data_IF_919674442847
#
_entry.id   IF_919674442847
#
_cell.length_a   1.000
_cell.length_b   1.000
_cell.length_c   1.000
_cell.angle_alpha   90.00
_cell.angle_beta   90.00
_cell.angle_gamma   90.00
#
_symmetry.space_group_name_H-M   'P 1'
#
loop_
_entity.id
_entity.type
_entity.pdbx_description
1 polymer ?
#
# COMPACT_ATOMS: atom_id res chain seq x y z
N UNK A 1 2.37 -21.95 6.51
CA UNK A 1 1.28 -22.35 6.57
C UNK A 1 1.28 -21.97 5.17
N UNK A 2 0.31 -23.06 4.21
CA UNK A 2 0.06 -23.14 3.24
C UNK A 2 -0.83 -23.26 2.60
N UNK A 3 -1.32 -21.82 1.70
CA UNK A 3 -2.92 -21.56 1.05
C UNK A 3 -3.28 -22.27 0.22
N UNK A 4 -4.18 -22.70 0.04
CA UNK A 4 -4.77 -23.99 -1.00
C UNK A 4 -5.06 -22.38 -2.44
N UNK A 5 -4.34 -22.64 -3.10
CA UNK A 5 -5.11 -21.49 -4.35
C UNK A 5 -6.17 -21.50 -5.05
N UNK A 6 -6.48 -23.35 -5.25
CA UNK A 6 -8.00 -23.49 -5.70
C UNK A 6 -8.91 -23.48 -4.54
N UNK A 7 -8.75 -23.44 -3.64
CA UNK A 7 -10.19 -22.58 -2.67
C UNK A 7 -9.54 -21.01 -2.48
N UNK A 8 -9.20 -20.12 -2.77
CA UNK A 8 -8.83 -19.45 -2.90
C UNK A 8 -9.52 -18.77 -4.32
N UNK A 9 -9.15 -19.44 -5.15
CA UNK A 9 -9.83 -19.06 -6.47
C UNK A 9 -11.39 -19.10 -6.67
N UNK A 10 -11.62 -20.82 -6.16
CA UNK A 10 -12.38 -21.06 -5.75
C UNK A 10 -13.91 -20.04 -4.84
N UNK A 11 -13.39 -19.51 -4.23
CA UNK A 11 -13.92 -18.45 -3.46
C UNK A 11 -14.82 -17.50 -4.38
N UNK A 12 -13.83 -17.00 -5.67
CA UNK A 12 -14.81 -16.06 -6.51
C UNK A 12 -15.78 -17.28 -6.87
N UNK A 13 -15.32 -18.01 -7.34
CA UNK A 13 -16.22 -18.82 -8.88
C UNK A 13 -17.58 -19.31 -7.85
N UNK A 14 -17.52 -19.28 -7.03
CA UNK A 14 -18.77 -19.76 -6.24
C UNK A 14 -19.77 -18.50 -5.95
N UNK A 15 -19.01 -17.22 -6.21
CA UNK A 15 -19.89 -16.07 -5.52
C UNK A 15 -20.07 -15.24 -7.05
N UNK A 16 -19.94 -15.97 -8.49
CA UNK A 16 -20.31 -14.63 -9.43
C UNK A 16 -22.13 -15.18 -9.39
N UNK A 17 -22.43 -13.85 -9.66
CA UNK A 17 -24.05 -13.90 -9.54
C UNK A 17 -24.67 -13.23 -8.29
N UNK A 18 -23.73 -13.87 -7.31
CA UNK A 18 -24.28 -13.19 -5.86
C UNK A 18 -23.83 -12.16 -5.38
N UNK A 19 -22.23 -11.59 -5.55
CA UNK A 19 -21.62 -10.08 -5.12
C UNK A 19 -22.13 -8.53 -6.32
N UNK A 20 -22.32 -7.78 -5.09
CA UNK A 20 -22.13 -6.48 -5.55
C UNK A 20 -21.10 -5.47 -5.29
N UNK A 21 -20.33 -4.98 -6.30
CA UNK A 21 -19.54 -4.45 -5.92
C UNK A 21 -19.73 -2.86 -4.64
N UNK A 22 -19.00 -3.19 -3.34
CA UNK A 22 -19.22 -1.99 -2.96
C UNK A 22 -18.05 -2.28 -1.46
N UNK A 23 -17.00 -0.49 -1.47
CA UNK A 23 -16.47 -0.14 -0.74
C UNK A 23 -16.68 -0.42 0.65
N UNK A 24 -18.24 0.65 0.46
CA UNK A 24 -18.79 0.79 2.27
C UNK A 24 -19.72 -0.18 2.79
N UNK A 25 -19.68 -1.58 2.10
CA UNK A 25 -20.65 -2.66 2.59
C UNK A 25 -19.65 -3.00 3.24
N UNK A 26 -20.04 -4.78 3.89
CA UNK A 26 -18.99 -6.02 4.38
C UNK A 26 -17.46 -5.77 3.60
N UNK A 27 -17.16 -5.90 2.04
CA UNK A 27 -16.31 -5.44 1.73
C UNK A 27 -15.92 -6.91 1.71
N UNK A 28 -16.01 -8.21 2.27
CA UNK A 28 -15.99 -9.06 2.07
C UNK A 28 -16.91 -10.42 1.65
N UNK A 29 -18.12 -10.03 1.24
CA UNK A 29 -19.25 -10.51 0.79
C UNK A 29 -19.75 -11.25 1.59
N UNK A 30 -19.83 -11.20 3.13
CA UNK A 30 -20.82 -11.54 4.44
C UNK A 30 -22.38 -10.82 4.32
N UNK A 31 -22.39 -9.95 3.57
CA UNK A 31 -23.79 -9.41 3.16
C UNK A 31 -24.17 -8.77 1.52
N UNK A 32 -23.52 -10.21 0.77
CA UNK A 32 -23.98 -9.81 -0.62
C UNK A 32 -23.04 -9.16 -1.13
N UNK A 33 -21.87 -8.01 -0.33
CA UNK A 33 -21.27 -6.70 -1.56
C UNK A 33 -19.52 -7.12 -0.97
N UNK A 34 -19.19 -6.77 -1.80
CA UNK A 34 -17.43 -6.89 -1.86
C UNK A 34 -16.66 -6.17 -2.58
N UNK A 35 -15.48 -5.47 -2.34
CA UNK A 35 -14.72 -4.95 -3.20
C UNK A 35 -13.53 -5.80 -3.34
N UNK A 36 -12.27 -5.50 -4.11
CA UNK A 36 -11.37 -6.36 -4.75
C UNK A 36 -10.32 -6.85 -3.39
N UNK A 37 -10.23 -5.87 -2.76
CA UNK A 37 -8.95 -5.96 -1.09
C UNK A 37 -9.77 -6.73 0.17
N UNK A 38 -11.04 -6.36 -0.02
CA UNK A 38 -11.29 -7.14 1.11
C UNK A 38 -11.60 -8.80 0.86
N UNK A 39 -12.18 -8.81 -0.91
CA UNK A 39 -12.42 -10.45 -1.70
C UNK A 39 -11.28 -10.96 -1.31
N UNK A 40 -9.70 -10.47 -1.94
CA UNK A 40 -8.83 -11.05 -1.31
C UNK A 40 -8.39 -11.74 -0.44
N UNK A 41 -8.53 -10.53 0.79
CA UNK A 41 -8.43 -10.70 2.41
C UNK A 41 -9.07 -12.12 2.55
N UNK A 42 -10.57 -12.10 2.72
CA UNK A 42 -11.27 -13.06 2.72
C UNK A 42 -10.88 -14.20 2.01
N UNK A 43 -10.95 -14.36 0.78
CA UNK A 43 -10.69 -15.54 0.28
C UNK A 43 -9.47 -16.36 0.50
N UNK A 44 -8.25 -15.60 1.03
CA UNK A 44 -6.89 -16.25 1.52
C UNK A 44 -7.40 -17.06 2.94
N UNK A 45 -8.05 -16.45 3.67
CA UNK A 45 -8.48 -16.47 4.81
C UNK A 45 -9.38 -17.80 4.60
N UNK A 46 -10.29 -17.72 3.81
CA UNK A 46 -11.36 -19.11 3.83
C UNK A 46 -9.98 -19.96 3.13
N UNK A 47 -9.16 -19.95 2.23
CA UNK A 47 -8.18 -20.80 1.62
C UNK A 47 -6.97 -21.59 2.69
N UNK A 48 -7.27 -20.90 3.95
CA UNK A 48 -6.32 -21.88 4.94
C UNK A 48 -5.21 -20.66 5.70
N UNK A 49 -5.52 -18.99 5.13
CA UNK A 49 -4.79 -18.17 5.31
C UNK A 49 -4.76 -17.92 7.18
N UNK A 50 -3.81 -17.30 7.69
CA UNK A 50 -4.40 -16.17 8.95
C UNK A 50 -5.51 -15.64 8.90
N UNK A 51 -5.82 -15.41 10.46
CA UNK A 51 -7.18 -14.79 10.47
C UNK A 51 -6.52 -13.02 10.51
N UNK A 52 -7.41 -12.23 9.85
CA UNK A 52 -7.23 -10.98 9.40
C UNK A 52 -7.62 -10.75 10.45
N UNK A 53 -6.87 -8.97 10.75
CA UNK A 53 -7.24 -8.00 11.90
C UNK A 53 -8.39 -7.35 11.22
N UNK A 54 -8.05 -6.74 10.33
CA UNK A 54 -8.94 -5.93 9.80
C UNK A 54 -9.17 -6.38 8.25
N UNK A 55 -10.48 -5.53 7.35
CA UNK A 55 -9.85 -5.95 5.93
C UNK A 55 -9.37 -5.28 5.07
N UNK A 56 -7.79 -5.93 4.94
CA UNK A 56 -7.29 -4.84 4.18
C UNK A 56 -7.38 -4.09 3.13
N UNK A 57 -6.96 -3.28 2.74
CA UNK A 57 -6.90 -2.29 1.52
C UNK A 57 -6.05 -2.63 0.52
N UNK A 58 -5.90 -2.30 -0.92
CA UNK A 58 -4.64 -2.24 -1.74
C UNK A 58 -3.39 -2.22 -1.16
N UNK A 59 -3.64 -0.64 -0.39
CA UNK A 59 -2.27 -0.33 -0.21
C UNK A 59 -1.87 -1.38 0.84
N UNK A 60 -2.08 -1.85 2.12
CA UNK A 60 -2.39 -2.44 3.36
C UNK A 60 -1.81 -4.12 3.03
N UNK A 61 -2.85 -4.78 2.04
CA UNK A 61 -2.73 -6.05 1.91
C UNK A 61 -1.49 -6.86 1.33
N UNK A 62 -0.19 -6.13 1.08
CA UNK A 62 0.99 -6.62 1.03
C UNK A 62 1.49 -7.26 1.98
N UNK A 63 1.23 -6.79 3.19
CA UNK A 63 1.42 -6.74 4.84
C UNK A 63 1.01 -8.50 4.90
N UNK A 64 -0.02 -8.81 4.79
CA UNK A 64 -1.12 -9.49 5.04
C UNK A 64 -0.45 -10.65 4.17
N UNK A 65 -0.64 -10.38 2.54
CA UNK A 65 0.17 -11.65 2.15
C UNK A 65 1.25 -11.92 2.22
N UNK A 66 2.50 -10.98 2.43
CA UNK A 66 3.71 -11.48 3.39
C UNK A 66 3.39 -12.33 4.62
N UNK A 67 2.20 -12.01 5.49
CA UNK A 67 2.44 -12.58 6.87
C UNK A 67 1.52 -14.21 6.65
N UNK A 68 1.08 -14.65 5.11
CA UNK A 68 0.58 -15.85 4.18
C UNK A 68 1.48 -16.46 3.80
N UNK A 69 3.00 -15.71 3.93
CA UNK A 69 3.83 -16.66 3.21
C UNK A 69 4.01 -15.98 1.48
N UNK A 70 2.57 -15.51 1.29
CA UNK A 70 3.47 -14.57 -0.20
C UNK A 70 5.25 -14.11 -0.32
N UNK A 71 5.50 -14.08 -1.75
CA UNK A 71 6.50 -13.03 -1.90
C UNK A 71 6.29 -12.40 -2.79
N UNK A 72 7.07 -10.94 -3.16
CA UNK A 72 6.83 -10.51 -4.38
C UNK A 72 7.57 -10.66 -5.05
N UNK A 73 7.28 -10.94 -6.54
CA UNK A 73 8.17 -11.91 -7.71
C UNK A 73 8.44 -11.26 -8.81
N UNK A 74 7.29 -9.74 -8.88
CA UNK A 74 7.24 -8.96 -10.04
C UNK A 74 6.76 -7.51 -9.75
N UNK A 75 7.89 -6.76 -9.83
CA UNK A 75 7.28 -4.93 -9.63
C UNK A 75 7.71 -4.43 -10.97
N UNK A 76 6.66 -4.01 -11.49
CA UNK A 76 6.53 -3.52 -13.03
C UNK A 76 7.39 -3.77 -14.11
N UNK A 77 7.62 -5.42 -14.06
CA UNK A 77 8.00 -6.17 -14.94
C UNK A 77 7.37 -7.26 -15.18
N UNK A 78 7.59 -7.54 -16.65
CA UNK A 78 6.88 -9.09 -17.04
C UNK A 78 7.19 -10.20 -16.29
N UNK A 79 6.18 -11.30 -15.76
CA UNK A 79 6.55 -12.37 -14.88
C UNK A 79 5.55 -12.90 -15.76
N UNK A 80 6.02 -14.55 -15.79
CA UNK A 80 5.69 -16.02 -15.79
C UNK A 80 4.29 -16.07 -15.01
N UNK A 81 2.92 -16.01 -15.74
CA UNK A 81 1.51 -15.84 -14.85
C UNK A 81 1.95 -17.26 -14.38
N UNK A 82 1.04 -17.44 -13.04
CA UNK A 82 0.73 -18.99 -12.62
C UNK A 82 -0.42 -18.74 -11.65
N UNK A 83 -1.39 -19.91 -11.48
CA UNK A 83 -1.94 -19.93 -10.94
C UNK A 83 -2.04 -19.83 -9.52
N UNK A 84 -2.64 -18.45 -8.44
CA UNK A 84 -2.71 -18.21 -7.38
C UNK A 84 -1.89 -17.33 -7.29
N UNK A 85 -1.02 -16.40 -8.58
CA UNK A 85 -0.73 -15.14 -8.52
C UNK A 85 -1.70 -14.19 -8.07
N UNK A 86 -1.12 -13.02 -6.72
CA UNK A 86 -2.30 -12.15 -6.66
C UNK A 86 -1.44 -10.87 -7.59
N UNK A 87 -2.22 -10.37 -7.87
CA UNK A 87 -1.51 -9.19 -8.79
C UNK A 87 -2.31 -7.57 -8.11
N UNK A 88 -1.46 -6.81 -7.93
CA UNK A 88 -1.71 -5.64 -7.19
C UNK A 88 -1.43 -4.83 -8.29
N UNK A 89 -2.22 -3.60 -8.28
CA UNK A 89 -2.01 -2.78 -9.29
C UNK A 89 -2.51 -1.46 -8.78
N UNK A 90 -2.01 0.35 -9.40
CA UNK A 90 -2.01 1.41 -9.11
C UNK A 90 -2.32 2.19 -10.62
N UNK A 91 -2.54 3.31 -10.66
CA UNK A 91 -2.90 4.24 -11.04
C UNK A 91 -1.75 4.98 -11.45
N UNK A 92 -1.60 5.44 -9.89
CA UNK A 92 -0.43 5.97 -9.99
C UNK A 92 1.38 5.12 -9.88
N UNK A 93 2.51 6.46 -8.82
CA UNK A 93 3.56 5.81 -9.35
C UNK A 93 3.90 4.39 -8.39
N UNK A 94 3.12 4.38 -7.70
CA UNK A 94 3.28 3.25 -5.97
C UNK A 94 1.44 3.20 -5.80
N UNK A 95 1.91 1.78 -4.98
CA UNK A 95 0.81 1.27 -4.50
C UNK A 95 0.17 1.90 -3.64
N UNK A 96 1.37 3.11 -2.84
CA UNK A 96 0.83 3.54 -2.21
C UNK A 96 -0.26 5.36 -2.21
N UNK A 97 0.31 5.90 -3.74
CA UNK A 97 -0.83 6.64 -4.56
C UNK A 97 -2.00 6.02 -4.64
N UNK A 98 -2.40 5.03 -4.98
CA UNK A 98 -3.78 4.21 -4.60
C UNK A 98 -4.63 4.77 -3.47
N UNK A 99 -4.06 5.30 -2.51
CA UNK A 99 -4.69 5.67 -1.02
C UNK A 99 -6.02 4.52 -0.57
N UNK A 100 -5.64 3.28 -0.79
CA UNK A 100 -6.57 2.08 -0.74
C UNK A 100 -7.61 1.89 -1.56
N UNK A 101 -8.54 2.68 -2.48
CA UNK A 101 -9.54 3.27 -3.04
C UNK A 101 -9.25 2.64 -4.30
N UNK A 102 -7.87 3.68 -4.90
CA UNK A 102 -7.87 3.90 -5.80
C UNK A 102 -7.12 2.88 -6.90
N UNK A 103 -6.63 1.72 -6.37
CA UNK A 103 -6.06 0.35 -6.67
C UNK A 103 -6.72 -0.68 -7.19
N UNK A 104 -6.30 -1.73 -7.79
CA UNK A 104 -6.76 -2.83 -7.57
C UNK A 104 -6.48 -3.71 -7.48
N UNK A 105 -6.97 -5.12 -7.27
CA UNK A 105 -6.39 -6.57 -6.71
C UNK A 105 -7.38 -7.81 -6.80
N UNK A 106 -6.29 -8.72 -7.63
CA UNK A 106 -7.20 -10.04 -7.78
C UNK A 106 -6.15 -11.15 -8.00
N UNK A 107 -6.38 -11.96 -8.57
CA UNK A 107 -5.49 -13.33 -8.76
C UNK A 107 -5.85 -13.93 -9.67
N UNK A 108 -4.47 -14.87 -10.26
CA UNK A 108 -4.72 -15.44 -11.29
C UNK A 108 -5.53 -16.62 -11.33
N UNK A 109 -5.93 -16.87 -12.22
CA UNK A 109 -6.51 -18.46 -11.76
C UNK A 109 -6.08 -19.48 -13.05
N UNK A 110 -5.35 -18.92 -13.81
CA UNK A 110 -4.31 -19.69 -14.81
C UNK A 110 -3.28 -18.37 -15.19
N UNK A 111 -2.60 -19.00 -16.09
CA UNK A 111 -1.26 -18.27 -17.10
C UNK A 111 -2.12 -16.97 -17.61
N UNK A 112 -3.41 -16.93 -18.09
CA UNK A 112 -3.66 -15.77 -18.68
C UNK A 112 -5.35 -15.04 -17.96
N UNK A 113 -5.66 -15.84 -17.64
CA UNK A 113 -7.31 -15.35 -16.92
C UNK A 113 -6.85 -14.69 -15.57
N UNK A 114 -7.25 -13.38 -15.42
CA UNK A 114 -7.23 -13.11 -14.47
C UNK A 114 -8.61 -12.42 -13.37
N UNK A 115 -9.15 -13.15 -12.30
CA UNK A 115 -10.64 -13.06 -11.11
C UNK A 115 -9.95 -11.71 -10.00
N UNK A 116 -11.77 -11.22 -10.51
CA UNK A 116 -11.48 -10.27 -9.27
C UNK A 116 -13.13 -9.51 -8.79
N UNK A 117 -12.69 -9.09 -7.62
CA UNK A 117 -14.26 -8.39 -7.69
C UNK A 117 -13.77 -6.43 -7.67
N UNK A 118 -14.92 -6.41 -8.95
CA UNK A 118 -14.16 -4.90 -9.85
C UNK A 118 -15.90 -3.91 -9.89
N UNK A 119 -15.50 -3.18 -10.45
CA UNK A 119 -16.30 -2.44 -10.98
C UNK A 119 -16.88 -2.43 -12.42
N UNK A 120 -15.98 -3.39 -13.10
CA UNK A 120 -16.27 -3.64 -14.73
C UNK A 120 -17.67 -3.43 -15.00
N UNK A 121 -18.90 -3.36 -14.45
CA UNK A 121 -20.25 -3.68 -14.85
C UNK A 121 -20.79 -2.14 -14.65
N UNK A 122 -20.08 -1.18 -14.01
CA UNK A 122 -20.84 0.12 -13.83
C UNK A 122 -21.54 -0.44 -11.76
N UNK A 123 -21.53 -1.13 -11.09
CA UNK A 123 -21.85 -2.16 -10.37
C UNK A 123 -22.84 -1.95 -10.02
N UNK A 124 -23.39 -3.32 -11.44
CA UNK A 124 -24.65 -4.13 -11.19
C UNK A 124 -24.88 -4.75 -10.01
N UNK A 125 -25.71 -5.27 -9.97
CA UNK A 125 -25.79 -6.04 -8.77
C UNK A 125 -25.65 -7.33 -9.24
N UNK A 126 -25.06 -8.43 -8.42
CA UNK A 126 -24.90 -9.45 -8.46
C UNK A 126 -23.17 -9.42 -9.55
N UNK A 127 -23.10 -8.87 -10.02
CA UNK A 127 -21.98 -9.04 -11.50
C UNK A 127 -20.66 -8.28 -10.62
N UNK A 128 -20.64 -7.90 -9.40
CA UNK A 128 -18.86 -7.41 -8.88
C UNK A 128 -17.76 -8.74 -9.64
N UNK A 129 -18.04 -9.97 -9.13
CA UNK A 129 -17.06 -11.02 -10.10
C UNK A 129 -16.74 -11.11 -10.70
N UNK A 130 -15.69 -11.11 -11.63
CA UNK A 130 -15.62 -10.81 -13.19
C UNK A 130 -14.36 -11.69 -13.30
N UNK A 131 -14.09 -12.04 -15.07
CA UNK A 131 -13.27 -12.66 -15.24
C UNK A 131 -12.63 -11.93 -16.40
N UNK A 132 -11.31 -11.77 -16.36
CA UNK A 132 -10.18 -10.63 -17.76
C UNK A 132 -9.63 -11.66 -18.39
N UNK A 133 -8.72 -11.17 -19.42
CA UNK A 133 -7.63 -11.60 -19.90
C UNK A 133 -7.36 -10.82 -19.94
N UNK A 134 -5.82 -11.21 -18.97
CA UNK A 134 -4.62 -10.46 -18.31
C UNK A 134 -4.34 -9.40 -19.15
N UNK A 135 -3.37 -9.45 -20.48
CA UNK A 135 -3.29 -8.94 -21.48
C UNK A 135 -4.02 -7.96 -21.82
N UNK A 136 -5.38 -8.33 -22.11
CA UNK A 136 -5.84 -7.76 -22.44
C UNK A 136 -6.46 -6.43 -21.59
N UNK A 137 -7.19 -7.15 -20.41
CA UNK A 137 -7.20 -6.17 -19.15
C UNK A 137 -6.03 -5.11 -19.03
N UNK A 138 -4.90 -5.67 -18.60
CA UNK A 138 -3.89 -4.47 -18.46
C UNK A 138 -3.37 -3.27 -19.62
N UNK A 139 -4.11 -3.96 -21.05
CA UNK A 139 -3.65 -2.90 -21.83
C UNK A 139 -4.74 -2.16 -22.54
N UNK A 140 -5.92 -2.37 -21.65
CA UNK A 140 -7.20 -1.36 -21.30
C UNK A 140 -7.12 -0.52 -20.04
N UNK A 141 -6.52 -1.36 -19.55
CA UNK A 141 -6.52 -0.33 -17.69
C UNK A 141 -5.62 0.92 -17.73
N UNK A 142 -4.43 0.10 -18.35
CA UNK A 142 -2.99 1.11 -18.13
C UNK A 142 -3.04 1.56 -16.77
N UNK A 143 -2.60 0.64 -15.63
CA UNK A 143 -1.89 0.64 -14.69
C UNK A 143 -0.73 1.13 -14.53
N UNK A 144 0.05 2.22 -13.75
CA UNK A 144 0.85 2.83 -13.99
C UNK A 144 2.17 1.82 -13.05
N UNK A 145 1.31 1.34 -12.12
CA UNK A 145 2.15 0.47 -11.42
C UNK A 145 1.55 -0.80 -11.35
N UNK A 146 2.14 -2.17 -10.94
CA UNK A 146 1.90 -3.22 -10.76
C UNK A 146 2.74 -4.43 -9.92
N UNK A 147 2.41 -4.53 -8.80
CA UNK A 147 2.99 -5.53 -8.12
C UNK A 147 2.47 -7.00 -8.22
N UNK A 148 3.32 -8.47 -8.03
CA UNK A 148 2.61 -9.70 -8.76
C UNK A 148 3.43 -10.24 -7.24
N UNK A 149 2.48 -11.17 -6.50
CA UNK A 149 2.98 -12.19 -4.96
C UNK A 149 3.04 -13.02 -5.51
N UNK A 150 3.54 -14.29 -5.14
CA UNK A 150 3.56 -15.67 -5.03
C UNK A 150 3.60 -16.77 -3.80
N UNK A 151 2.58 -17.16 -3.94
CA UNK A 151 3.11 -17.79 -2.24
C UNK A 151 3.78 -18.97 -3.42
N UNK A 152 5.23 -19.49 -2.29
CA UNK A 152 6.60 -20.15 -2.09
C UNK A 152 5.68 -22.10 -2.12
N UNK A 153 5.98 -22.63 -3.35
CA UNK A 153 5.64 -23.75 -3.53
C UNK A 153 7.04 -24.82 -3.98
N UNK A 154 7.75 -24.63 -4.61
CA UNK A 154 8.69 -25.11 -5.65
C UNK A 154 9.68 -24.26 -6.17
N UNK A 155 10.52 -25.33 -6.52
CA UNK A 155 12.25 -24.66 -6.33
C UNK A 155 12.46 -23.62 -7.30
N UNK A 156 13.44 -22.40 -6.80
CA UNK A 156 13.41 -21.27 -7.86
C UNK A 156 14.46 -21.85 -9.30
N UNK A 157 13.98 -21.53 -10.37
CA UNK A 157 14.37 -21.03 -11.44
C UNK A 157 15.36 -19.70 -10.87
N UNK A 158 16.70 -19.43 -11.81
CA UNK A 158 17.48 -18.09 -11.41
C UNK A 158 16.43 -17.19 -12.28
N UNK A 159 16.79 -16.16 -11.49
CA UNK A 159 16.64 -14.74 -11.21
C UNK A 159 17.40 -14.27 -12.56
N UNK A 160 16.62 -13.63 -13.22
CA UNK A 160 17.59 -12.20 -14.06
C UNK A 160 17.65 -11.32 -13.26
N UNK A 161 19.12 -10.70 -12.59
CA UNK A 161 19.12 -9.83 -11.33
C UNK A 161 18.18 -8.56 -11.85
N UNK A 162 17.33 -7.89 -10.77
CA UNK A 162 16.73 -6.94 -10.35
C UNK A 162 18.04 -5.81 -11.33
N UNK A 163 17.65 -5.05 -11.77
CA UNK A 163 18.37 -3.69 -12.16
C UNK A 163 18.38 -3.30 -10.85
N UNK A 164 20.07 -3.13 -9.71
CA UNK A 164 19.54 -2.27 -8.49
C UNK A 164 19.70 -1.11 -9.17
N UNK A 165 18.45 -0.38 -8.70
CA UNK A 165 18.21 1.09 -8.34
C UNK A 165 19.39 1.12 -7.06
N UNK A 166 20.62 1.41 -7.67
CA UNK A 166 21.96 1.57 -6.41
C UNK A 166 20.86 2.83 -5.57
N UNK A 167 21.18 2.61 -3.91
CA UNK A 167 20.73 3.49 -3.23
C UNK A 167 21.23 4.87 -3.19
N UNK A 168 20.16 5.71 -3.45
CA UNK A 168 20.16 7.31 -3.94
C UNK A 168 21.21 7.79 -2.46
N UNK A 169 21.87 8.66 -2.48
CA UNK A 169 22.80 9.02 -1.73
C UNK A 169 21.99 9.45 -0.20
N UNK A 170 21.23 9.60 0.14
CA UNK A 170 20.58 9.94 0.96
C UNK A 170 19.92 8.44 2.06
N UNK A 171 20.10 7.35 1.35
CA UNK A 171 19.31 6.33 1.11
C UNK A 171 20.72 5.42 2.06
N UNK A 172 21.71 5.95 1.39
CA UNK A 172 23.10 5.01 1.69
C UNK A 172 23.41 5.89 3.10
N UNK A 173 23.42 6.80 3.16
CA UNK A 173 23.84 7.44 4.47
C UNK A 173 23.25 7.51 5.65
N UNK A 174 21.58 6.74 5.43
CA UNK A 174 20.99 6.07 6.66
C UNK A 174 20.78 5.10 6.84
N UNK A 175 21.59 4.13 5.84
CA UNK A 175 21.64 2.63 6.51
C UNK A 175 23.59 2.65 6.42
N UNK A 176 24.55 3.59 6.29
CA UNK A 176 25.21 3.72 7.00
C UNK A 176 25.58 4.30 8.36
N UNK A 177 24.50 4.99 8.74
CA UNK A 177 24.56 5.67 9.75
C UNK A 177 23.42 4.15 11.07
N UNK A 178 23.46 3.00 10.21
CA UNK A 178 22.84 2.05 10.81
C UNK A 178 21.08 2.29 10.96
N UNK A 179 20.50 2.92 9.96
CA UNK A 179 19.31 3.10 9.97
C UNK A 179 18.69 4.36 10.97
N UNK A 180 19.46 4.85 11.72
CA UNK A 180 18.75 5.66 13.24
C UNK A 180 18.83 7.49 11.49
N UNK A 181 17.96 7.87 12.60
CA UNK A 181 17.43 8.94 12.07
C UNK A 181 17.53 10.77 13.88
N UNK A 182 17.79 11.53 13.35
CA UNK A 182 17.39 12.19 14.43
C UNK A 182 16.93 13.54 13.41
N UNK A 183 15.61 14.50 14.46
CA UNK A 183 15.20 14.83 13.36
C UNK A 183 15.29 16.31 14.32
N UNK A 184 15.90 17.14 14.77
CA UNK A 184 15.47 18.52 15.59
C UNK A 184 15.50 20.05 15.12
N UNK A 185 15.45 19.86 13.64
CA UNK A 185 14.92 20.93 12.86
C UNK A 185 13.98 21.19 12.65
N UNK A 186 12.81 22.29 12.45
CA UNK A 186 11.83 22.72 12.16
C UNK A 186 11.73 22.90 10.77
N UNK A 187 10.31 22.16 10.39
CA UNK A 187 9.57 21.95 9.45
C UNK A 187 8.20 23.12 9.02
N UNK A 188 7.70 23.22 7.88
CA UNK A 188 6.29 24.01 8.15
C UNK A 188 5.13 22.83 7.73
N UNK A 189 3.95 23.69 8.29
CA UNK A 189 2.82 23.23 7.65
C UNK A 189 2.25 23.98 6.77
N UNK A 190 2.19 22.94 5.62
CA UNK A 190 1.93 23.52 4.36
C UNK A 190 0.07 23.34 3.35
N UNK A 191 -0.22 22.39 4.29
CA UNK A 191 -1.69 21.92 4.31
C UNK A 191 -2.10 21.03 5.41
N UNK A 192 -3.23 21.66 6.20
CA UNK A 192 -3.77 20.15 7.44
C UNK A 192 -5.10 19.98 7.12
N UNK A 193 -5.49 18.91 7.21
CA UNK A 193 -7.19 18.52 7.28
C UNK A 193 -7.05 17.32 8.22
N UNK A 194 -8.27 16.89 8.64
CA UNK A 194 -8.82 15.66 9.35
C UNK A 194 -9.09 14.58 8.06
N UNK A 195 -7.95 13.67 8.38
CA UNK A 195 -7.59 12.50 7.38
C UNK A 195 -7.57 11.46 8.20
N UNK A 196 -8.72 10.10 7.48
CA UNK A 196 -8.83 9.19 8.46
C UNK A 196 -9.16 9.07 9.75
N UNK A 197 -9.86 10.01 10.54
CA UNK A 197 -10.36 10.41 11.97
C UNK A 197 -9.08 10.56 12.25
N UNK A 198 -8.23 11.47 12.22
CA UNK A 198 -6.54 11.91 12.39
C UNK A 198 -6.39 13.09 12.18
N UNK A 199 -6.39 14.31 12.98
CA UNK A 199 -5.84 15.83 12.31
C UNK A 199 -4.18 15.30 11.66
N UNK A 200 -3.91 15.40 10.49
CA UNK A 200 -2.69 15.59 9.93
C UNK A 200 -2.53 16.57 9.19
N UNK A 201 -0.89 17.50 8.93
CA UNK A 201 -0.83 17.84 8.18
C UNK A 201 0.24 17.54 7.02
N UNK A 202 0.69 17.88 6.15
CA UNK A 202 1.66 18.03 4.93
C UNK A 202 2.80 19.10 4.96
N UNK A 203 3.92 18.39 4.93
CA UNK A 203 5.57 19.16 4.56
C UNK A 203 5.76 19.17 3.38
N UNK A 204 5.36 20.16 2.37
CA UNK A 204 6.39 19.88 0.95
C UNK A 204 8.00 19.97 1.34
N UNK A 205 8.14 20.72 2.36
CA UNK A 205 9.94 20.46 2.42
C UNK A 205 9.82 19.34 2.85
N UNK A 206 9.41 18.28 3.45
CA UNK A 206 9.48 17.10 3.73
C UNK A 206 9.42 15.77 2.91
N UNK A 207 8.20 16.24 2.00
CA UNK A 207 8.02 15.59 0.68
C UNK A 207 8.68 15.58 -0.15
N UNK A 208 9.24 16.59 -0.49
CA UNK A 208 10.02 16.83 -1.66
C UNK A 208 9.50 17.57 -2.94
N UNK A 209 7.98 18.03 -2.96
CA UNK A 209 7.28 18.13 -3.78
C UNK A 209 5.57 18.54 -2.87
N UNK A 210 4.70 18.89 -3.70
CA UNK A 210 3.48 19.66 -3.74
C UNK A 210 2.19 18.45 -4.02
N UNK A 211 2.93 17.10 -4.69
CA UNK A 211 1.98 15.93 -5.12
C UNK A 211 2.15 15.11 -3.90
N UNK A 212 0.78 14.77 -3.12
CA UNK A 212 1.52 14.40 -1.50
C UNK A 212 0.30 13.45 -1.51
N UNK A 213 0.65 12.16 -0.98
CA UNK A 213 -0.84 10.89 -0.52
C UNK A 213 -0.89 11.42 0.82
N UNK A 214 -2.39 11.74 1.73
CA UNK A 214 -2.47 11.72 2.66
C UNK A 214 -2.36 10.45 3.59
N UNK A 215 -2.38 9.24 2.82
CA UNK A 215 -2.65 8.28 3.45
C UNK A 215 -0.93 8.05 3.85
N UNK A 216 -0.36 8.12 2.82
CA UNK A 216 1.65 7.92 2.84
C UNK A 216 2.67 9.29 3.80
N UNK A 217 2.14 10.69 3.18
CA UNK A 217 2.85 11.35 3.97
C UNK A 217 2.04 12.45 4.79
N UNK A 218 0.70 12.26 5.14
CA UNK A 218 0.15 12.97 6.21
C UNK A 218 1.18 12.72 7.67
N UNK A 219 1.14 13.93 8.19
CA UNK A 219 2.01 13.52 9.81
C UNK A 219 1.18 14.00 10.27
N UNK A 220 0.41 13.08 11.34
CA UNK A 220 -0.62 13.68 12.66
C UNK A 220 0.36 14.80 13.70
N UNK A 221 -0.92 15.40 13.63
CA UNK A 221 -0.50 17.00 14.67
C UNK A 221 0.29 16.36 16.06
N UNK A 222 -0.57 15.34 16.62
CA UNK A 222 -0.18 14.16 17.72
C UNK A 222 1.47 13.97 17.72
N UNK A 223 2.79 13.95 16.60
CA UNK A 223 4.05 13.78 16.84
C UNK A 223 5.14 14.53 16.78
N UNK A 224 4.13 15.81 16.44
CA UNK A 224 4.62 17.26 16.57
C UNK A 224 4.18 18.47 17.23
N UNK A 225 5.36 19.02 17.78
CA UNK A 225 5.04 20.31 18.85
C UNK A 225 4.86 21.73 17.61
N UNK A 226 4.13 22.68 17.78
CA UNK A 226 4.09 23.77 17.62
C UNK A 226 5.17 25.01 17.83
N UNK A 227 6.28 25.38 17.08
CA UNK A 227 6.84 26.28 17.61
C UNK A 227 6.53 27.59 17.10
N UNK A 228 5.68 27.98 16.31
CA UNK A 228 5.04 29.51 16.32
C UNK A 228 4.50 29.65 16.98
N UNK A 229 3.00 28.89 17.61
CA UNK A 229 1.78 29.34 18.17
C UNK A 229 2.26 28.93 19.72
N UNK A 230 2.86 27.57 20.20
CA UNK A 230 2.73 26.75 20.81
C UNK A 230 1.56 25.55 21.04
N UNK A 231 1.62 24.28 21.87
CA UNK A 231 0.70 23.23 21.49
C UNK A 231 -0.84 23.40 22.28
N UNK A 232 -0.95 24.77 23.12
CA UNK A 232 -2.04 24.72 23.48
C UNK A 232 -3.13 25.60 22.42
N UNK A 233 -3.17 26.11 21.39
CA UNK A 233 -3.76 26.73 20.40
C UNK A 233 -3.59 25.53 18.47
N UNK A 234 -4.45 25.96 17.99
CA UNK A 234 -4.90 24.71 16.78
C UNK A 234 -3.77 25.34 15.48
N UNK A 235 -3.07 24.38 15.27
CA UNK A 235 -1.85 24.29 14.31
C UNK A 235 -2.75 25.07 13.29
N UNK A 236 -1.84 25.80 12.56
CA UNK A 236 -2.84 26.53 10.98
C UNK A 236 -1.33 26.09 10.00
N UNK A 237 -1.86 26.32 8.80
CA UNK A 237 -1.47 26.43 7.50
C UNK A 237 -0.32 27.67 7.66
N UNK A 238 0.58 27.41 7.71
CA UNK A 238 2.11 28.32 8.02
C UNK A 238 2.97 28.33 9.00
N UNK A 239 1.75 27.57 10.09
CA UNK A 239 2.83 27.32 11.05
C UNK A 239 4.24 26.67 10.97
N UNK A 240 5.21 26.87 11.70
CA UNK A 240 6.35 26.28 12.08
C UNK A 240 6.09 25.18 13.11
N UNK A 241 6.54 24.08 12.27
CA UNK A 241 6.51 22.40 13.85
C UNK A 241 7.84 21.86 13.89
N UNK A 242 8.31 21.13 15.19
CA UNK A 242 9.25 20.50 14.58
C UNK A 242 8.30 18.62 15.00
N UNK A 243 9.45 17.88 14.99
CA UNK A 243 8.97 16.30 16.20
C UNK A 243 9.35 16.86 16.95
N UNK A 244 7.75 16.44 18.06
CA UNK A 244 8.37 16.58 20.13
C UNK A 244 9.24 15.68 20.06
N UNK A 245 9.42 15.10 21.38
CA UNK A 245 11.04 14.89 22.27
C UNK A 245 10.50 13.60 22.13
N UNK A 246 9.62 12.80 21.59
CA UNK A 246 9.00 11.22 21.72
C UNK A 246 9.52 11.28 20.34
N UNK A 247 9.56 11.76 19.04
CA UNK A 247 9.24 11.64 17.90
C UNK A 247 10.35 11.83 17.13
N UNK A 248 11.57 12.53 17.72
CA UNK A 248 12.48 13.35 17.31
C UNK A 248 13.77 12.18 16.94
N UNK A 249 14.04 11.09 17.13
CA UNK A 249 14.67 10.54 16.97
C UNK A 249 14.48 9.09 17.20
N UNK A 250 14.99 8.30 15.93
CA UNK A 250 14.55 6.41 15.92
C UNK A 250 15.31 6.20 14.71
N UNK A 251 14.93 4.82 14.23
CA UNK A 251 14.77 4.46 12.82
C UNK A 251 14.08 4.35 11.46
N UNK A 252 14.77 4.45 10.69
CA UNK A 252 14.36 4.01 9.47
C UNK A 252 13.46 2.92 9.12
N UNK A 253 12.51 2.40 8.93
CA UNK A 253 11.85 1.39 8.96
C UNK A 253 11.41 0.87 7.66
N UNK A 254 11.45 1.74 6.72
CA UNK A 254 11.73 1.39 5.27
C UNK A 254 12.08 2.28 4.56
N UNK A 255 12.49 2.12 2.87
CA UNK A 255 13.15 2.21 1.92
C UNK A 255 12.69 2.01 0.63
N UNK A 256 12.42 3.06 0.01
CA UNK A 256 12.00 3.21 -1.59
C UNK A 256 12.98 3.74 -2.30
N UNK A 257 13.74 3.45 -2.98
CA UNK A 257 15.24 4.05 -3.69
C UNK A 257 14.25 4.54 -4.87
N UNK A 258 13.44 4.18 -5.52
CA UNK A 258 13.01 4.14 -6.78
C UNK A 258 12.29 5.94 -6.52
N UNK A 259 11.79 6.11 -5.44
CA UNK A 259 11.56 7.57 -4.92
C UNK A 259 11.60 8.11 -4.59
N UNK A 260 13.07 7.73 -3.79
CA UNK A 260 14.26 8.03 -2.92
C UNK A 260 13.19 8.95 -1.58
N UNK A 261 13.22 7.68 -1.03
CA UNK A 261 12.05 8.07 0.10
C UNK A 261 12.17 7.29 1.53
N UNK A 262 11.81 7.79 2.49
CA UNK A 262 11.95 6.49 3.86
C UNK A 262 11.20 7.03 5.05
N UNK A 263 10.34 5.31 5.24
CA UNK A 263 9.26 5.27 5.56
C UNK A 263 9.75 5.03 7.47
N UNK A 264 8.67 6.00 8.16
CA UNK A 264 8.98 5.37 9.90
C UNK A 264 7.55 5.44 10.36
N UNK A 265 7.94 4.22 11.10
CA UNK A 265 6.86 3.95 11.73
C UNK A 265 5.83 4.69 12.97
N UNK A 266 4.82 5.16 13.05
CA UNK A 266 4.46 6.13 13.84
C UNK A 266 3.70 5.63 15.13
N UNK A 267 3.31 4.20 15.03
CA UNK A 267 2.99 3.70 15.84
C UNK A 267 1.38 3.42 15.30
N UNK A 268 0.40 3.82 16.10
CA UNK A 268 -0.66 3.89 15.96
C UNK A 268 -1.44 4.69 14.68
N UNK A 269 -0.35 5.79 14.42
CA UNK A 269 -0.47 6.20 13.08
C UNK A 269 -0.02 5.67 12.02
N UNK A 270 0.54 4.80 11.72
CA UNK A 270 1.13 3.89 10.69
C UNK A 270 1.93 4.41 10.28
N UNK A 271 2.72 4.29 9.32
CA UNK A 271 4.61 4.52 8.63
C UNK A 271 3.71 5.70 7.49
N UNK A 272 4.76 6.62 7.67
CA UNK A 272 4.48 7.87 6.94
C UNK A 272 6.09 7.74 6.38
N UNK A 273 5.51 8.24 5.16
CA UNK A 273 6.89 7.96 4.44
C UNK A 273 7.34 10.05 3.64
N UNK A 274 8.82 9.94 4.12
CA UNK A 274 9.24 10.76 3.76
C UNK A 274 10.15 11.04 2.93
N UNK A 275 10.60 11.94 1.60
CA UNK A 275 11.98 12.63 0.80
C UNK A 275 13.03 12.30 1.59
N UNK A 276 14.11 11.39 1.07
CA UNK A 276 15.07 11.10 1.95
C UNK A 276 16.37 12.18 2.35
N UNK A 277 16.51 12.92 0.81
CA UNK A 277 16.95 14.23 1.02
C UNK A 277 16.49 15.18 1.94
N UNK A 278 15.25 15.22 1.98
CA UNK A 278 14.71 16.10 2.46
C UNK A 278 14.82 16.01 4.22
N UNK A 279 14.27 14.74 4.30
CA UNK A 279 14.56 13.84 5.79
C UNK A 279 15.77 14.01 6.51
N UNK A 280 16.97 13.59 5.42
CA UNK A 280 17.93 13.82 6.11
C UNK A 280 18.82 14.98 6.79
N UNK A 281 17.65 16.43 6.02
CA UNK A 281 18.20 17.90 6.27
C UNK A 281 17.94 18.25 7.89
N UNK A 282 16.70 17.38 8.56
CA UNK A 282 16.02 17.70 9.60
C UNK A 282 16.60 17.32 10.76
#
# INVERSE_FOLDING_TARGET
MTIDNNKAISWFDIRKGLLTYSMSGSRNGTDGTADCSGAITQAIRDAGGSQYAYLYSTVTLGSYLSANGFTRISENQSWDAQRGDIVLMSWGPSMAYSGGAGGHVGIMKDSTTFISVDYWTGGQAGTAVSEHEWDYYHSVNKPAYIEVWRQDGATPQPVPDKPTTSDTNAIAQFKAAGNKFTAYNTFKVDDIKLHNGIWQFVSYQLNGGTDVSWDDNGIPLSVVDNVTRGNDEDTQVGDTVKFSDAFNNGTIDDYDNATNAVGIDTGEYGRIWYNADAFLKI
#
